data_IF_515666010102
#
_entry.id   IF_515666010102
#
_cell.length_a   1.000
_cell.length_b   1.000
_cell.length_c   1.000
_cell.angle_alpha   90.00
_cell.angle_beta   90.00
_cell.angle_gamma   90.00
#
_symmetry.space_group_name_H-M   'P 1'
#
loop_
_entity.id
_entity.type
_entity.pdbx_description
1 polymer ?
#
# COMPACT_ATOMS: atom_id res chain seq x y z
N UNK A 1 -5.61 3.48 -20.43
CA UNK A 1 -4.95 2.80 -19.50
C UNK A 1 -3.72 3.24 -18.96
N UNK A 2 -3.59 2.97 -17.97
CA UNK A 2 -1.87 3.28 -17.70
C UNK A 2 -0.97 2.20 -17.76
N UNK A 3 0.43 2.38 -17.51
CA UNK A 3 1.24 1.38 -18.04
C UNK A 3 2.69 1.95 -17.17
N UNK A 4 2.89 0.71 -16.18
CA UNK A 4 3.32 0.78 -15.16
C UNK A 4 5.15 -0.38 -15.72
N UNK A 5 6.27 0.32 -16.57
CA UNK A 5 7.19 0.32 -17.02
C UNK A 5 8.51 -0.67 -15.92
N UNK A 6 9.18 -2.04 -16.08
CA UNK A 6 10.37 -2.45 -15.21
C UNK A 6 11.46 -2.40 -15.85
N UNK A 7 12.12 -1.88 -15.90
CA UNK A 7 13.37 -2.09 -16.72
C UNK A 7 13.94 -3.62 -16.40
N UNK A 8 14.26 -4.47 -17.64
CA UNK A 8 15.23 -5.55 -17.01
C UNK A 8 16.59 -5.56 -16.90
N UNK A 9 16.69 -4.56 -17.08
CA UNK A 9 18.47 -4.31 -15.75
C UNK A 9 17.99 -3.86 -14.89
N UNK A 10 16.94 -3.13 -14.26
CA UNK A 10 16.48 -3.20 -12.78
C UNK A 10 16.33 -4.25 -12.18
N UNK A 11 15.86 -4.65 -12.37
CA UNK A 11 14.89 -6.71 -12.59
C UNK A 11 15.96 -7.49 -11.79
N UNK A 12 17.30 -7.48 -13.37
CA UNK A 12 18.25 -8.27 -12.94
C UNK A 12 19.09 -7.50 -11.75
N UNK A 13 19.50 -6.26 -11.75
CA UNK A 13 20.71 -5.51 -10.53
C UNK A 13 19.76 -5.54 -8.79
N UNK A 14 18.69 -5.71 -9.06
CA UNK A 14 18.05 -5.76 -7.37
C UNK A 14 17.05 -7.08 -7.52
N UNK A 15 17.30 -7.55 -8.10
CA UNK A 15 16.71 -9.68 -8.30
C UNK A 15 15.25 -9.20 -8.03
N UNK A 16 14.63 -8.49 -8.59
CA UNK A 16 13.05 -8.31 -8.41
C UNK A 16 12.18 -9.20 -8.85
N UNK A 17 12.63 -10.30 -10.15
CA UNK A 17 11.67 -11.14 -10.16
C UNK A 17 10.90 -11.93 -9.88
N UNK A 18 11.28 -12.31 -8.71
CA UNK A 18 10.57 -12.64 -7.87
C UNK A 18 8.94 -11.63 -7.74
N UNK A 19 9.51 -10.80 -6.80
CA UNK A 19 8.61 -9.68 -6.60
C UNK A 19 7.53 -9.19 -7.46
N UNK A 20 8.15 -9.20 -9.10
CA UNK A 20 7.14 -9.00 -9.98
C UNK A 20 6.15 -9.95 -10.46
N UNK A 21 6.75 -11.47 -10.42
CA UNK A 21 5.72 -12.47 -10.67
C UNK A 21 4.79 -12.62 -9.67
N UNK A 22 5.01 -12.27 -8.20
CA UNK A 22 3.98 -12.20 -7.29
C UNK A 22 2.82 -11.23 -7.16
N UNK A 23 3.25 -9.70 -7.59
CA UNK A 23 2.63 -8.55 -7.85
C UNK A 23 1.74 -9.12 -9.29
N UNK A 24 2.43 -9.69 -10.00
CA UNK A 24 1.36 -10.22 -11.37
C UNK A 24 0.58 -11.12 -11.48
N UNK A 25 1.14 -12.29 -10.12
CA UNK A 25 0.06 -13.19 -9.80
C UNK A 25 -1.18 -13.11 -8.77
N UNK A 26 -0.76 -12.13 -7.89
CA UNK A 26 -2.33 -11.46 -7.24
C UNK A 26 -3.18 -10.48 -8.16
N UNK A 27 -1.98 -9.57 -8.75
CA UNK A 27 -2.88 -8.81 -9.39
C UNK A 27 -4.10 -8.89 -10.31
N UNK A 28 -3.86 -10.46 -11.26
CA UNK A 28 -4.41 -11.64 -12.13
C UNK A 28 -5.67 -11.97 -11.63
N UNK A 29 -5.38 -12.28 -9.76
CA UNK A 29 -6.71 -12.92 -9.19
C UNK A 29 -7.74 -12.26 -8.68
N UNK A 30 -7.09 -10.36 -8.84
CA UNK A 30 -8.17 -9.72 -7.88
C UNK A 30 -9.02 -8.77 -8.57
N UNK A 31 -10.23 -8.76 -8.95
CA UNK A 31 -11.43 -7.87 -9.07
C UNK A 31 -11.82 -7.24 -8.08
N UNK A 32 -12.00 -5.98 -7.69
CA UNK A 32 -12.35 -5.23 -6.83
C UNK A 32 -12.63 -3.41 -7.16
N UNK A 33 -14.00 -2.86 -6.67
CA UNK A 33 -13.91 -1.80 -7.03
C UNK A 33 -13.18 -0.56 -6.36
N UNK A 34 -12.45 -1.09 -5.47
CA UNK A 34 -11.54 -0.04 -4.75
C UNK A 34 -10.23 -0.39 -4.55
N UNK A 35 -10.04 -1.41 -5.76
CA UNK A 35 -8.67 -1.82 -6.37
C UNK A 35 -7.92 -1.73 -7.75
N UNK A 36 -6.74 -1.45 -7.92
CA UNK A 36 -6.40 -1.19 -9.65
C UNK A 36 -6.59 -2.37 -10.28
N UNK A 37 -7.10 -2.46 -11.40
CA UNK A 37 -7.21 -3.75 -12.27
C UNK A 37 -6.51 -3.83 -13.02
N UNK A 38 -5.55 -4.99 -13.32
CA UNK A 38 -4.21 -5.46 -14.38
C UNK A 38 -5.12 -5.79 -15.75
N UNK A 39 -4.95 -5.15 -16.40
CA UNK A 39 -5.63 -5.69 -17.68
C UNK A 39 -4.95 -6.80 -18.29
N UNK A 40 -3.02 -6.76 -18.56
CA UNK A 40 -2.53 -7.06 -19.15
C UNK A 40 -1.17 -7.43 -18.68
N UNK A 41 -0.04 -7.88 -18.78
CA UNK A 41 1.49 -7.73 -18.56
C UNK A 41 2.07 -7.59 -20.23
N UNK A 42 3.24 -7.38 -20.80
CA UNK A 42 3.59 -7.38 -22.21
C UNK A 42 5.30 -7.37 -21.52
N UNK A 43 5.96 -8.15 -22.54
CA UNK A 43 7.21 -8.10 -22.27
C UNK A 43 8.51 -7.68 -23.72
N UNK A 44 9.27 -6.62 -23.23
CA UNK A 44 10.10 -7.11 -24.63
C UNK A 44 11.69 -7.03 -23.69
N UNK A 45 12.68 -6.81 -25.43
CA UNK A 45 14.13 -7.04 -24.84
C UNK A 45 14.68 -6.40 -23.38
N UNK A 46 14.06 -4.95 -23.22
CA UNK A 46 14.54 -4.12 -22.47
C UNK A 46 13.43 -3.85 -20.86
N UNK A 47 11.88 -4.47 -21.21
CA UNK A 47 10.96 -3.34 -20.12
C UNK A 47 10.09 -5.22 -20.74
N UNK A 48 9.51 -5.32 -18.74
CA UNK A 48 8.63 -5.39 -18.46
C UNK A 48 7.49 -4.75 -18.03
N UNK A 49 5.97 -4.73 -18.93
CA UNK A 49 5.10 -3.77 -18.55
C UNK A 49 3.78 -4.04 -18.22
N UNK A 50 3.19 -3.26 -17.16
CA UNK A 50 2.05 -4.12 -16.55
C UNK A 50 0.67 -2.65 -17.45
N UNK A 51 -0.11 -3.33 -17.85
CA UNK A 51 -1.00 -2.50 -18.62
C UNK A 51 -2.41 -2.60 -17.37
N UNK A 52 -2.45 -1.15 -17.01
CA UNK A 52 -3.69 -1.03 -16.33
C UNK A 52 -4.90 -0.29 -16.35
N UNK A 53 -5.66 -0.50 -15.74
CA UNK A 53 -6.96 0.40 -16.07
C UNK A 53 -6.44 1.91 -15.30
N UNK A 54 -6.71 2.96 -16.13
CA UNK A 54 -6.57 4.39 -15.60
C UNK A 54 -7.25 4.79 -14.96
N UNK A 55 -6.71 5.56 -13.66
CA UNK A 55 -7.19 5.95 -12.47
C UNK A 55 -7.56 7.24 -13.00
N UNK A 56 -8.47 8.29 -12.96
CA UNK A 56 -8.28 9.47 -13.06
C UNK A 56 -9.01 10.29 -12.32
N UNK A 57 -7.70 11.09 -11.55
CA UNK A 57 -7.61 11.22 -10.00
C UNK A 57 -6.24 12.11 -9.50
N UNK A 58 -6.08 11.90 -8.18
CA UNK A 58 -5.20 12.29 -7.74
C UNK A 58 -5.17 10.97 -6.38
N UNK A 59 -3.36 11.09 -5.80
CA UNK A 59 -3.11 10.08 -4.87
C UNK A 59 -3.82 11.15 -3.63
N UNK A 60 -4.25 10.25 -3.14
CA UNK A 60 -5.15 10.75 -1.50
C UNK A 60 -4.36 11.42 -0.94
N UNK A 61 -2.91 11.67 -0.84
CA UNK A 61 -1.78 12.13 -0.22
C UNK A 61 -1.50 13.33 -0.41
N UNK A 62 -1.88 13.59 -1.90
CA UNK A 62 -2.55 15.68 -2.13
C UNK A 62 -3.88 15.92 -2.44
N UNK A 63 -4.55 14.92 -2.26
CA UNK A 63 -5.99 15.18 -1.81
C UNK A 63 -6.00 16.06 -0.34
N UNK A 64 -5.63 15.62 0.42
CA UNK A 64 -5.42 15.72 2.22
C UNK A 64 -4.99 16.95 1.69
N UNK A 65 -3.46 16.96 1.21
CA UNK A 65 -2.34 18.75 1.15
C UNK A 65 -3.39 19.95 0.57
N UNK A 66 -3.74 19.39 -0.49
CA UNK A 66 -5.02 20.55 -1.06
C UNK A 66 -5.94 20.89 0.06
N UNK A 67 -6.80 19.78 0.64
CA UNK A 67 -8.04 20.13 1.20
C UNK A 67 -7.87 20.63 2.93
N UNK A 68 -6.72 19.93 3.53
CA UNK A 68 -6.37 19.90 4.98
C UNK A 68 -6.84 18.97 5.74
N UNK A 69 -7.48 19.25 7.12
CA UNK A 69 -7.67 18.15 7.96
C UNK A 69 -8.71 17.20 7.52
N UNK A 70 -8.91 16.18 7.79
CA UNK A 70 -10.35 15.64 7.26
C UNK A 70 -11.32 15.65 8.38
N UNK A 71 -12.24 15.66 8.43
CA UNK A 71 -13.34 15.73 9.29
C UNK A 71 -14.09 14.23 9.45
N UNK A 72 -14.59 13.83 10.31
CA UNK A 72 -14.59 12.59 10.88
C UNK A 72 -15.87 11.70 9.91
N UNK A 73 -16.58 12.21 9.04
CA UNK A 73 -17.56 11.71 8.22
C UNK A 73 -16.61 11.37 6.75
N UNK A 74 -15.47 12.08 6.44
CA UNK A 74 -14.59 12.16 6.06
C UNK A 74 -13.37 10.62 5.92
N UNK A 75 -12.80 10.79 6.86
CA UNK A 75 -11.99 9.77 7.67
C UNK A 75 -12.80 8.29 7.72
N UNK A 76 -13.88 8.78 8.37
CA UNK A 76 -14.91 7.18 8.27
C UNK A 76 -15.00 6.90 6.99
N UNK A 77 -15.44 7.34 6.08
CA UNK A 77 -15.45 7.08 4.19
C UNK A 77 -14.24 6.73 4.02
N UNK A 78 -12.88 7.15 3.83
CA UNK A 78 -11.72 6.80 3.38
C UNK A 78 -10.89 5.45 4.50
N UNK A 79 -11.38 5.64 5.48
CA UNK A 79 -10.76 4.44 6.34
C UNK A 79 -11.46 3.25 6.06
N UNK A 80 -13.06 3.31 6.09
CA UNK A 80 -13.88 2.23 5.57
C UNK A 80 -13.76 1.16 4.64
N UNK A 81 -13.54 2.27 3.33
CA UNK A 81 -13.09 2.20 2.01
C UNK A 81 -12.04 1.55 1.54
N UNK A 82 -11.02 1.92 2.84
CA UNK A 82 -9.17 0.72 2.69
C UNK A 82 -10.08 -0.69 3.30
N UNK A 83 -10.30 -0.23 4.24
CA UNK A 83 -10.74 -1.99 5.29
C UNK A 83 -11.55 -2.40 4.09
N UNK A 84 -13.03 -2.25 3.51
CA UNK A 84 -13.43 -3.28 2.72
C UNK A 84 -12.03 -3.70 1.44
N UNK A 85 -11.80 -2.87 1.01
CA UNK A 85 -10.14 -3.09 -0.19
C UNK A 85 -9.53 -4.09 0.20
N UNK A 86 -8.73 -4.41 1.79
CA UNK A 86 -8.03 -5.38 2.50
C UNK A 86 -8.85 -6.10 2.82
N UNK A 87 -9.79 -5.82 3.33
CA UNK A 87 -10.97 -7.34 3.95
C UNK A 87 -10.24 -8.34 2.62
N UNK A 88 -11.18 -7.60 1.07
CA UNK A 88 -11.11 -8.24 0.07
C UNK A 88 -9.88 -9.02 -0.23
N UNK A 89 -8.72 -8.31 0.24
CA UNK A 89 -7.77 -8.90 0.17
C UNK A 89 -7.37 -10.84 1.17
N UNK A 90 -7.72 -10.15 2.38
CA UNK A 90 -7.28 -11.22 3.69
C UNK A 90 -8.34 -12.28 3.16
N UNK A 91 -9.06 -12.25 2.12
CA UNK A 91 -10.15 -13.54 2.24
C UNK A 91 -9.67 -14.12 1.23
N UNK A 92 -8.38 -13.76 0.51
CA UNK A 92 -8.05 -14.39 -0.56
C UNK A 92 -6.66 -15.10 -0.13
N UNK A 93 -6.38 -14.89 1.41
CA UNK A 93 -4.93 -14.72 1.99
C UNK A 93 -3.74 -13.75 1.04
N UNK A 94 -3.94 -12.61 0.62
CA UNK A 94 -3.22 -11.80 0.28
C UNK A 94 -2.59 -11.13 1.36
N UNK A 95 -1.40 -10.49 1.97
CA UNK A 95 -0.93 -9.10 2.57
C UNK A 95 -0.93 -8.28 2.09
N UNK A 96 -0.78 -6.77 2.07
CA UNK A 96 -0.56 -5.89 1.27
C UNK A 96 0.74 -5.26 1.55
N UNK A 97 1.09 -4.60 3.48
CA UNK A 97 2.31 -4.26 3.93
C UNK A 97 2.82 -2.65 3.75
N UNK A 98 1.74 -1.94 2.39
CA UNK A 98 1.94 -0.73 2.02
C UNK A 98 0.99 0.24 2.22
N UNK A 99 0.68 0.13 3.56
CA UNK A 99 -1.20 0.88 3.18
C UNK A 99 -0.59 2.49 3.74
N UNK A 100 -0.95 3.36 2.76
CA UNK A 100 -0.54 4.62 3.17
C UNK A 100 -1.15 5.50 1.70
N UNK A 101 -1.24 6.91 2.25
CA UNK A 101 -1.79 7.92 1.40
C UNK A 101 -1.43 7.84 -0.35
N UNK A 102 -0.17 7.90 -0.45
CA UNK A 102 0.70 7.36 -1.89
C UNK A 102 0.26 6.49 -2.70
N UNK A 103 0.22 5.30 -1.78
CA UNK A 103 -0.63 4.10 -2.43
C UNK A 103 -2.32 4.04 -2.82
N UNK A 104 -2.69 5.22 -2.58
CA UNK A 104 -4.40 5.15 -2.62
C UNK A 104 -4.60 6.35 -3.87
N UNK A 105 -5.54 6.31 -5.13
CA UNK A 105 -5.68 6.99 -5.54
C UNK A 105 -7.26 7.45 -5.30
N UNK A 106 -7.43 9.00 -5.23
CA UNK A 106 -9.23 9.20 -5.09
C UNK A 106 -9.22 9.54 -6.59
N UNK A 107 -10.24 9.18 -6.84
CA UNK A 107 -10.98 8.74 -8.43
C UNK A 107 -12.04 10.61 -7.98
N UNK A 108 -12.59 11.02 -9.01
CA UNK A 108 -12.92 11.94 -9.70
C UNK A 108 -14.34 12.16 -9.05
N UNK A 109 -15.38 10.95 -8.47
CA UNK A 109 -16.38 10.72 -7.86
C UNK A 109 -15.89 10.59 -6.95
N UNK A 110 -14.82 10.30 -5.89
CA UNK A 110 -14.68 10.46 -4.73
C UNK A 110 -14.31 9.21 -4.08
N UNK A 111 -14.30 7.82 -4.70
CA UNK A 111 -13.53 6.86 -4.31
C UNK A 111 -12.58 6.95 -4.11
N UNK A 112 -12.00 5.55 -4.07
CA UNK A 112 -10.36 5.35 -3.62
C UNK A 112 -10.09 3.70 -4.70
N UNK A 113 -8.83 4.14 -5.11
CA UNK A 113 -8.29 2.55 -5.70
C UNK A 113 -6.85 2.11 -4.65
N UNK A 114 -6.65 0.98 -4.12
CA UNK A 114 -5.28 0.47 -4.03
C UNK A 114 -4.49 0.60 -5.38
N UNK A 115 -3.23 1.23 -5.35
CA UNK A 115 -2.77 1.30 -6.75
C UNK A 115 -1.22 0.42 -6.75
N UNK A 116 -0.40 0.25 -6.10
CA UNK A 116 0.91 -0.27 -5.80
C UNK A 116 0.67 -1.98 -4.73
N UNK A 117 0.94 -2.83 -5.56
CA UNK A 117 1.18 -4.06 -5.30
C UNK A 117 2.27 -4.75 -5.12
N UNK A 118 3.84 -4.22 -5.34
CA UNK A 118 4.80 -4.42 -5.42
C UNK A 118 5.52 -5.19 -4.01
N UNK A 119 4.89 -4.94 -2.82
CA UNK A 119 4.95 -5.06 -1.47
C UNK A 119 4.26 -6.10 -1.34
N UNK A 120 2.93 -6.85 -1.68
CA UNK A 120 1.38 -7.77 -1.33
C UNK A 120 2.21 -9.12 -1.56
N UNK A 121 1.78 -9.73 -0.70
CA UNK A 121 2.11 -11.18 -0.79
C UNK A 121 1.17 -12.41 0.09
N UNK A 122 0.87 -13.19 -1.01
CA UNK A 122 0.44 -14.79 -0.16
C UNK A 122 0.83 -15.26 0.64
N UNK A 123 -0.01 -15.41 2.20
CA UNK A 123 0.27 -15.76 3.25
C UNK A 123 -0.65 -17.02 3.49
N UNK A 124 -0.06 -18.08 4.02
CA UNK A 124 -0.76 -18.85 4.85
C UNK A 124 -0.60 -18.81 5.94
N UNK A 125 0.12 -18.53 6.92
CA UNK A 125 0.19 -18.31 8.21
C UNK A 125 0.78 -17.27 8.49
N UNK A 126 1.92 -16.94 9.03
CA UNK A 126 3.49 -15.94 9.19
C UNK A 126 4.19 -15.49 8.41
N UNK A 127 4.49 -14.28 7.75
CA UNK A 127 5.59 -14.21 6.98
C UNK A 127 6.53 -12.77 8.60
N UNK A 128 7.89 -13.09 8.00
CA UNK A 128 8.89 -12.15 9.27
C UNK A 128 9.82 -11.03 7.76
N UNK A 129 9.32 -10.89 6.60
CA UNK A 129 10.58 -10.04 5.95
C UNK A 129 9.58 -8.40 6.12
N UNK A 130 10.84 -7.98 6.69
CA UNK A 130 10.46 -6.59 6.80
C UNK A 130 10.55 -5.66 5.85
N UNK A 131 9.14 -4.99 5.62
CA UNK A 131 9.00 -4.62 4.54
C UNK A 131 7.67 -3.18 4.46
N UNK A 132 7.63 -2.21 3.71
CA UNK A 132 6.61 -1.25 4.26
C UNK A 132 7.23 -0.02 4.56
N UNK A 133 6.82 1.39 4.98
CA UNK A 133 6.93 2.43 4.86
C UNK A 133 7.05 2.67 6.53
N UNK A 134 8.19 3.45 6.49
CA UNK A 134 8.06 3.24 8.22
C UNK A 134 7.71 3.49 8.87
N UNK A 135 6.89 5.14 8.78
CA UNK A 135 5.51 5.58 9.86
C UNK A 135 4.53 4.75 10.17
N UNK A 136 3.95 4.09 8.51
CA UNK A 136 2.65 3.38 8.70
C UNK A 136 2.80 1.24 9.36
N UNK A 137 4.32 1.40 9.50
CA UNK A 137 4.57 -0.39 10.20
C UNK A 137 4.11 -0.43 11.24
N UNK A 138 3.65 -1.60 11.31
CA UNK A 138 3.51 -2.17 12.77
C UNK A 138 4.31 -3.05 13.73
N UNK A 139 4.57 -2.81 14.85
CA UNK A 139 5.68 -2.98 15.88
C UNK A 139 5.81 -4.59 15.56
N UNK A 140 5.10 -5.38 15.66
CA UNK A 140 5.53 -6.78 15.11
C UNK A 140 5.99 -7.09 14.09
N UNK A 141 6.05 -5.91 12.75
CA UNK A 141 6.68 -6.03 11.75
C UNK A 141 8.39 -5.49 11.79
N UNK A 142 8.47 -4.81 12.46
CA UNK A 142 9.51 -3.85 13.35
C UNK A 142 10.56 -4.57 14.07
N UNK A 143 9.86 -5.59 14.85
CA UNK A 143 10.49 -6.75 15.31
C UNK A 143 10.59 -8.01 15.52
N UNK A 144 10.04 -8.20 13.83
CA UNK A 144 10.26 -9.42 13.49
C UNK A 144 9.86 -10.52 13.84
N UNK A 145 9.25 -10.38 14.75
CA UNK A 145 8.36 -11.75 15.31
C UNK A 145 7.65 -12.61 14.97
N UNK A 146 7.20 -12.28 13.18
CA UNK A 146 6.41 -12.93 12.34
C UNK A 146 4.75 -12.51 12.34
N UNK A 147 3.97 -12.08 11.66
CA UNK A 147 3.05 -11.07 10.89
C UNK A 147 1.96 -11.84 10.07
N UNK A 148 0.89 -10.94 10.54
CA UNK A 148 0.10 -12.01 9.56
C UNK A 148 -0.86 -10.69 8.85
N UNK A 149 -1.98 -10.12 8.35
CA UNK A 149 -3.00 -9.52 8.10
C UNK A 149 -3.33 -8.67 8.85
N UNK A 150 -2.78 -8.36 10.09
CA UNK A 150 -3.53 -7.11 10.90
C UNK A 150 -2.40 -6.22 10.81
N UNK A 151 -1.42 -6.16 10.08
CA UNK A 151 -0.63 -5.16 9.72
C UNK A 151 -0.93 -4.07 8.88
N UNK A 152 -2.02 -4.47 8.17
CA UNK A 152 -2.78 -3.61 6.81
C UNK A 152 -4.22 -3.18 8.03
N UNK A 153 -4.93 -3.44 8.99
CA UNK A 153 -5.60 -2.36 9.65
C UNK A 153 -4.65 -1.42 10.95
N UNK A 154 -3.38 -2.12 10.95
CA UNK A 154 -2.37 -0.95 12.12
C UNK A 154 -2.16 0.26 10.83
N UNK A 155 -1.52 -0.09 9.86
CA UNK A 155 -1.46 1.14 8.75
C UNK A 155 -2.54 1.54 8.54
N UNK A 156 -3.62 1.17 8.15
CA UNK A 156 -4.99 1.84 8.09
C UNK A 156 -5.17 2.79 9.21
N UNK A 157 -4.82 2.46 10.87
CA UNK A 157 -4.99 3.59 11.72
C UNK A 157 -4.06 4.38 11.78
N UNK A 158 -2.95 4.04 11.57
CA UNK A 158 -1.81 5.35 10.94
C UNK A 158 -2.62 6.60 10.42
N UNK A 159 -3.23 5.94 9.23
CA UNK A 159 -3.76 6.74 8.01
C UNK A 159 -4.75 7.76 8.63
N UNK A 160 -5.51 7.27 9.12
CA UNK A 160 -6.67 7.42 10.01
C UNK A 160 -6.41 9.11 10.76
N UNK A 161 -5.36 8.47 11.32
CA UNK A 161 -4.95 9.57 12.64
C UNK A 161 -4.47 10.79 11.79
N UNK A 162 -3.63 10.50 10.70
CA UNK A 162 -2.86 11.10 9.75
C UNK A 162 -3.96 12.32 9.53
N UNK A 163 -5.07 12.00 8.66
CA UNK A 163 -6.25 12.81 8.51
C UNK A 163 -6.74 13.56 9.05
N UNK A 164 -6.97 13.48 10.46
CA UNK A 164 -7.52 13.88 11.35
C UNK A 164 -6.42 15.13 11.79
N UNK A 165 -5.09 14.58 12.12
CA UNK A 165 -4.52 15.44 12.73
C UNK A 165 -3.41 15.77 12.05
N UNK A 166 -3.40 15.87 10.84
CA UNK A 166 -2.33 16.42 9.58
C UNK A 166 -0.87 16.13 9.66
N UNK A 167 -0.60 15.18 10.79
CA UNK A 167 0.72 14.34 10.52
C UNK A 167 0.50 12.89 11.40
N UNK A 168 2.11 12.31 11.51
CA UNK A 168 1.51 10.58 12.00
C UNK A 168 1.39 10.80 13.31
N UNK A 169 1.14 9.42 13.89
CA UNK A 169 1.08 9.22 15.10
C UNK A 169 2.58 9.19 16.01
N UNK A 170 3.31 8.49 15.53
CA UNK A 170 4.90 8.33 15.89
C UNK A 170 5.99 8.66 15.03
N UNK A 171 6.95 9.21 15.91
CA UNK A 171 7.85 9.65 15.02
C UNK A 171 7.88 10.75 13.77
N UNK A 172 7.06 11.40 13.83
CA UNK A 172 6.76 12.84 12.54
C UNK A 172 7.90 13.44 12.27
N UNK A 173 8.72 13.88 13.20
CA UNK A 173 9.69 14.48 13.12
C UNK A 173 11.24 14.14 12.96
N UNK A 174 11.02 12.81 12.90
CA UNK A 174 11.77 11.76 12.93
C UNK A 174 12.98 11.57 11.12
N UNK A 175 13.72 11.90 10.77
CA UNK A 175 14.06 11.42 9.10
C UNK A 175 14.69 10.32 8.98
N UNK A 176 15.50 9.66 10.25
CA UNK A 176 16.12 8.15 10.10
C UNK A 176 14.94 7.22 10.43
N UNK A 177 15.16 5.96 9.49
CA UNK A 177 13.78 4.67 10.06
C UNK A 177 14.16 4.30 11.22
N UNK A 178 15.57 3.97 11.58
CA UNK A 178 15.43 3.40 13.09
C UNK A 178 14.81 4.65 14.26
N UNK A 179 14.94 5.36 14.16
CA UNK A 179 14.32 7.07 15.12
C UNK A 179 12.70 6.38 15.26
N UNK A 180 12.64 6.67 13.82
CA UNK A 180 11.15 5.95 13.88
C UNK A 180 10.54 4.18 14.18
N UNK A 181 10.94 3.73 14.09
CA UNK A 181 11.16 2.21 14.88
C UNK A 181 11.24 2.09 16.41
N UNK A 182 12.11 3.17 16.69
CA UNK A 182 12.39 3.63 18.33
C UNK A 182 10.85 4.15 19.10
N UNK A 183 10.47 4.81 18.13
CA UNK A 183 8.80 5.59 18.39
C UNK A 183 7.83 4.73 18.17
N UNK A 184 7.87 3.97 17.40
CA UNK A 184 6.83 3.18 16.84
C UNK A 184 7.07 2.04 17.92
N UNK A 185 7.85 1.59 18.92
CA UNK A 185 7.93 0.79 20.46
C UNK A 185 7.68 1.27 21.10
N UNK A 186 8.63 2.32 21.42
CA UNK A 186 8.35 3.22 23.25
C UNK A 186 7.13 3.69 23.37
N UNK A 187 6.58 4.21 22.36
CA UNK A 187 5.44 4.96 22.66
C UNK A 187 3.96 4.34 22.62
#
# INVERSE_FOLDING_TARGET
YAIKNISNKQILYNQLYTNLELERAILLQIDHPFIVKLVKTLKDSKYIYFLMDYIKGKELFDVIRDIGLLNKSQTQFYGGSMMLAVQYLHERKFIFRDIKPENIMVLDNGFIKLIDFGTAKAITDRTKTIIGTPHYMAPEVILGEGYTFKVDYWSIGICMYEFMCGGVPFGENQEEAMDVYLAIINE
#
